data_IF_801709230538
#
_entry.id   IF_801709230538
#
_cell.length_a   1.000
_cell.length_b   1.000
_cell.length_c   1.000
_cell.angle_alpha   90.00
_cell.angle_beta   90.00
_cell.angle_gamma   90.00
#
_symmetry.space_group_name_H-M   'P 1'
#
loop_
_entity.id
_entity.type
_entity.pdbx_description
1 polymer ?
#
# COMPACT_ATOMS: atom_id res chain seq x y z
N UNK A 1 17.18 32.74 45.93
CA UNK A 1 18.47 31.62 45.22
C UNK A 1 17.97 30.29 45.35
N UNK A 2 17.85 29.71 46.38
CA UNK A 2 17.09 28.49 46.65
C UNK A 2 15.97 27.94 45.57
N UNK A 3 15.19 28.64 45.15
CA UNK A 3 13.79 28.16 44.38
C UNK A 3 14.49 27.76 43.31
N UNK A 4 15.46 28.60 42.19
CA UNK A 4 16.37 28.13 41.20
C UNK A 4 16.79 26.59 41.35
N UNK A 5 17.26 26.15 42.17
CA UNK A 5 17.77 25.06 42.11
C UNK A 5 16.83 23.94 41.45
N UNK A 6 16.05 23.91 42.63
CA UNK A 6 14.55 23.09 42.54
C UNK A 6 13.88 23.33 41.14
N UNK A 7 13.54 24.09 40.27
CA UNK A 7 13.16 24.30 39.05
C UNK A 7 13.92 23.88 38.10
N UNK A 8 15.51 23.85 38.12
CA UNK A 8 16.56 23.12 36.96
C UNK A 8 16.26 21.28 37.39
N UNK A 9 16.02 21.25 38.54
CA UNK A 9 16.24 19.91 38.88
C UNK A 9 14.69 19.30 38.34
N UNK A 10 13.82 19.67 38.42
CA UNK A 10 12.43 19.36 37.76
C UNK A 10 12.66 19.47 35.80
N UNK A 11 12.60 20.27 35.71
CA UNK A 11 13.16 20.60 34.46
C UNK A 11 13.98 19.40 33.43
N UNK A 12 14.88 19.51 34.18
CA UNK A 12 16.27 17.93 33.77
C UNK A 12 15.15 16.90 34.16
N UNK A 13 14.58 16.34 35.11
CA UNK A 13 13.48 14.95 34.82
C UNK A 13 12.61 15.09 34.04
N UNK A 14 12.10 16.44 33.50
CA UNK A 14 11.25 16.39 32.54
C UNK A 14 11.80 15.82 31.09
N UNK A 15 12.65 16.19 30.87
CA UNK A 15 13.65 15.99 29.79
C UNK A 15 13.96 14.42 29.72
N UNK A 16 14.33 13.78 30.57
CA UNK A 16 14.85 12.19 30.76
C UNK A 16 13.74 11.71 30.51
N UNK A 17 12.49 12.06 30.48
CA UNK A 17 11.51 11.14 29.73
C UNK A 17 11.37 10.98 28.43
N UNK A 18 11.81 11.81 27.63
CA UNK A 18 11.00 11.93 26.51
C UNK A 18 12.62 11.88 25.39
N UNK A 19 12.24 10.17 25.26
CA UNK A 19 13.42 9.60 24.83
C UNK A 19 13.03 8.51 23.57
N UNK A 20 12.77 7.19 24.02
CA UNK A 20 12.67 6.26 23.25
C UNK A 20 11.29 5.49 22.80
N UNK A 21 10.25 5.62 21.98
CA UNK A 21 9.55 4.77 21.65
C UNK A 21 9.46 3.52 21.93
N UNK A 22 8.88 3.29 22.51
CA UNK A 22 8.87 1.46 23.14
C UNK A 22 8.82 0.52 22.18
N UNK A 23 9.87 -0.12 22.03
CA UNK A 23 10.18 -1.38 20.31
C UNK A 23 10.04 -2.74 20.71
N UNK A 24 9.11 -3.34 20.40
CA UNK A 24 8.69 -4.72 20.36
C UNK A 24 9.06 -5.67 19.14
N UNK A 25 9.20 -7.12 19.65
CA UNK A 25 8.87 -7.92 18.71
C UNK A 25 7.94 -9.06 18.76
N UNK A 26 7.38 -8.68 17.51
CA UNK A 26 6.00 -9.33 16.73
C UNK A 26 6.27 -10.80 16.32
N UNK A 27 5.74 -11.56 16.34
CA UNK A 27 5.38 -12.90 16.13
C UNK A 27 4.39 -13.18 16.04
N UNK A 28 4.19 -14.07 14.98
CA UNK A 28 3.26 -14.86 14.36
C UNK A 28 2.85 -16.05 13.39
N UNK A 29 1.58 -16.49 12.73
CA UNK A 29 1.79 -17.56 12.16
C UNK A 29 0.35 -16.95 11.24
N UNK A 30 0.85 -16.79 9.52
CA UNK A 30 -0.26 -16.71 8.67
C UNK A 30 -0.90 -18.03 7.83
N UNK A 31 -2.51 -18.30 8.33
CA UNK A 31 -3.04 -19.25 7.45
C UNK A 31 -3.88 -18.45 6.10
N UNK A 32 -4.32 -19.16 5.31
CA UNK A 32 -5.02 -19.06 4.48
C UNK A 32 -6.17 -20.34 3.93
N UNK A 33 -7.11 -20.62 4.27
CA UNK A 33 -8.18 -21.57 3.93
C UNK A 33 -7.34 -22.91 4.80
N UNK A 34 -7.17 -22.80 5.98
CA UNK A 34 -6.67 -23.55 7.06
C UNK A 34 -5.14 -23.73 6.74
N UNK A 35 -4.29 -23.43 5.46
CA UNK A 35 -3.12 -24.39 4.99
C UNK A 35 -1.68 -22.40 5.58
N UNK A 36 -1.20 -22.99 5.83
CA UNK A 36 0.08 -22.17 6.16
C UNK A 36 0.55 -21.26 4.76
N UNK A 37 0.28 -20.04 4.52
CA UNK A 37 0.57 -19.37 3.50
C UNK A 37 1.95 -19.08 3.12
N UNK A 38 3.10 -19.45 2.65
CA UNK A 38 4.43 -19.27 1.72
C UNK A 38 4.76 -18.87 0.59
N UNK A 39 5.70 -17.87 0.45
CA UNK A 39 6.14 -17.22 -0.29
C UNK A 39 5.13 -15.46 -0.37
N UNK A 40 5.14 -15.18 0.70
CA UNK A 40 4.98 -14.05 1.28
C UNK A 40 5.43 -12.81 1.82
N UNK A 41 5.13 -11.86 1.65
CA UNK A 41 6.02 -10.81 2.70
C UNK A 41 4.44 -9.75 3.43
N UNK A 42 4.80 -10.02 4.56
CA UNK A 42 4.60 -9.04 5.50
C UNK A 42 5.36 -7.86 5.95
N UNK A 43 3.73 -6.38 5.82
CA UNK A 43 4.44 -5.27 5.55
C UNK A 43 3.30 -4.91 6.92
N UNK A 44 4.30 -4.45 8.03
CA UNK A 44 3.80 -3.56 9.03
C UNK A 44 4.40 -2.25 9.48
N UNK A 45 3.37 -1.73 9.13
CA UNK A 45 3.29 0.38 8.78
C UNK A 45 2.59 0.23 10.84
N UNK A 46 3.84 0.93 10.89
CA UNK A 46 3.60 1.13 12.72
C UNK A 46 2.87 2.89 12.75
N UNK A 47 3.06 3.26 14.11
CA UNK A 47 2.55 4.41 14.58
C UNK A 47 3.29 5.69 14.29
N UNK A 48 4.75 5.13 14.43
CA UNK A 48 5.60 6.07 13.87
C UNK A 48 5.92 6.36 11.97
N UNK A 49 4.57 5.86 11.55
CA UNK A 49 4.60 6.02 9.69
C UNK A 49 5.87 5.28 9.17
N UNK A 50 6.71 4.32 10.22
CA UNK A 50 7.78 3.20 9.30
C UNK A 50 7.39 1.89 9.27
N UNK A 51 7.71 1.76 8.19
CA UNK A 51 7.34 0.43 7.69
C UNK A 51 7.99 -0.23 8.02
N UNK A 52 8.02 -1.86 8.30
CA UNK A 52 9.27 -2.92 8.93
C UNK A 52 8.26 -3.89 7.29
N UNK A 53 9.56 -4.53 6.65
CA UNK A 53 8.97 -5.52 6.03
C UNK A 53 9.65 -7.00 6.77
N UNK A 54 8.67 -7.76 6.43
CA UNK A 54 9.33 -9.33 7.01
C UNK A 54 8.49 -10.42 6.13
N UNK A 55 9.78 -11.36 5.66
CA UNK A 55 9.01 -12.80 4.54
C UNK A 55 8.78 -14.15 5.66
N UNK A 56 7.26 -14.52 5.58
CA UNK A 56 6.89 -15.55 5.63
C UNK A 56 7.91 -16.46 5.33
N UNK A 57 8.12 -18.14 6.47
CA UNK A 57 9.08 -19.18 6.11
C UNK A 57 7.64 -20.27 5.52
N UNK A 58 8.60 -21.28 5.33
CA UNK A 58 7.25 -22.16 4.26
C UNK A 58 6.69 -22.78 6.21
N UNK A 59 6.47 -22.88 7.09
CA UNK A 59 5.65 -23.06 8.13
C UNK A 59 4.54 -21.73 8.39
N UNK A 60 4.49 -20.64 7.04
CA UNK A 60 3.60 -19.36 7.30
C UNK A 60 3.91 -18.47 8.53
N UNK A 61 5.27 -18.94 9.32
CA UNK A 61 5.44 -18.51 10.37
C UNK A 61 6.20 -17.05 10.46
N UNK A 62 6.29 -16.21 10.80
CA UNK A 62 7.14 -14.44 10.92
C UNK A 62 7.55 -14.11 12.02
N UNK A 63 8.44 -13.30 11.83
CA UNK A 63 8.81 -12.77 13.45
C UNK A 63 9.70 -11.29 12.77
N UNK A 64 8.80 -10.15 13.21
CA UNK A 64 9.54 -8.44 13.10
C UNK A 64 9.90 -8.14 14.37
N UNK A 65 10.80 -7.42 14.21
CA UNK A 65 11.67 -6.64 14.95
C UNK A 65 11.51 -5.33 15.63
N UNK A 66 11.65 -4.65 16.58
CA UNK A 66 11.87 -3.21 16.41
C UNK A 66 10.86 -2.53 16.13
N UNK A 67 9.54 -3.03 16.11
CA UNK A 67 8.52 -2.13 15.67
C UNK A 67 7.72 -1.70 16.38
N UNK A 68 7.35 -0.20 16.45
CA UNK A 68 6.95 0.98 17.68
C UNK A 68 5.41 0.08 18.26
N UNK A 69 5.57 -0.02 19.53
CA UNK A 69 4.58 0.00 20.23
C UNK A 69 3.21 0.84 20.16
N UNK A 70 2.24 1.11 19.43
CA UNK A 70 1.03 1.63 19.38
C UNK A 70 0.16 0.46 18.72
N UNK A 71 -1.12 1.09 17.56
CA UNK A 71 -1.95 1.34 16.97
C UNK A 71 -1.02 0.72 15.55
N UNK A 72 -0.54 -0.69 14.72
CA UNK A 72 -0.14 -0.98 13.66
C UNK A 72 -1.17 -1.45 12.67
N UNK A 73 -1.08 -1.29 11.44
CA UNK A 73 -1.67 -1.71 10.42
C UNK A 73 -1.01 -2.78 9.38
N UNK A 74 -1.56 -3.83 9.43
CA UNK A 74 -0.40 -5.01 8.66
C UNK A 74 -1.32 -5.11 7.66
N UNK A 75 -0.28 -5.60 6.43
CA UNK A 75 -0.51 -5.56 5.09
C UNK A 75 -0.19 -7.27 4.71
N UNK A 76 -0.56 -8.29 3.65
CA UNK A 76 0.57 -9.31 3.49
C UNK A 76 0.63 -9.08 1.88
N UNK A 77 1.57 -8.71 1.11
CA UNK A 77 1.92 -9.42 -0.17
C UNK A 77 2.28 -10.64 -0.72
N UNK A 78 1.28 -11.10 -0.87
CA UNK A 78 1.93 -12.33 -1.75
C UNK A 78 2.86 -11.98 -3.22
N UNK A 79 4.10 -12.53 -3.50
CA UNK A 79 5.12 -12.48 -4.86
C UNK A 79 3.80 -13.10 -5.34
N UNK A 80 3.04 -11.98 -6.71
CA UNK A 80 2.57 -12.68 -8.02
C UNK A 80 3.65 -13.76 -8.39
N UNK A 81 3.25 -14.98 -9.02
CA UNK A 81 4.31 -16.08 -9.26
C UNK A 81 4.56 -15.37 -11.00
N UNK A 82 5.75 -14.87 -10.72
CA UNK A 82 6.36 -13.98 -11.84
C UNK A 82 5.99 -14.90 -13.37
N UNK A 83 4.92 -14.64 -13.88
CA UNK A 83 4.20 -15.48 -15.88
C UNK A 83 5.67 -14.28 -16.05
N UNK A 84 6.51 -15.02 -16.48
CA UNK A 84 7.61 -14.58 -17.55
C UNK A 84 7.00 -13.87 -18.68
N UNK A 85 7.11 -12.51 -18.80
CA UNK A 85 6.27 -11.57 -19.67
C UNK A 85 6.42 -12.39 -21.22
N UNK A 86 6.04 -13.23 -21.07
CA UNK A 86 6.13 -13.68 -22.75
C UNK A 86 5.92 -12.43 -24.23
N UNK A 87 7.64 -13.05 -24.78
CA UNK A 87 7.67 -12.10 -25.42
C UNK A 87 6.56 -11.70 -26.90
N UNK A 88 5.90 -10.93 -26.23
CA UNK A 88 4.36 -10.52 -27.28
C UNK A 88 5.05 -9.89 -28.54
N UNK A 89 4.92 -10.48 -29.45
CA UNK A 89 5.66 -11.07 -30.35
C UNK A 89 6.00 -9.17 -30.99
N UNK A 90 6.97 -8.70 -30.74
CA UNK A 90 7.58 -7.18 -31.91
C UNK A 90 6.83 -7.84 -33.44
N UNK A 91 6.85 -8.95 -33.92
CA UNK A 91 6.76 -9.82 -35.07
C UNK A 91 5.48 -9.36 -35.33
N UNK A 92 4.23 -9.77 -33.98
CA UNK A 92 2.70 -10.32 -34.65
C UNK A 92 2.77 -8.10 -34.84
N UNK A 93 2.77 -6.95 -33.87
CA UNK A 93 2.67 -5.90 -34.43
C UNK A 93 3.40 -5.07 -35.41
N UNK A 94 4.71 -5.77 -36.08
CA UNK A 94 4.82 -5.99 -37.21
C UNK A 94 4.40 -6.24 -38.66
N UNK A 95 3.60 -7.33 -38.65
CA UNK A 95 2.70 -7.85 -39.78
C UNK A 95 1.73 -6.91 -39.73
N UNK A 96 0.64 -6.75 -38.42
CA UNK A 96 -0.13 -5.71 -38.70
C UNK A 96 -0.14 -3.89 -39.40
N UNK A 97 1.37 -3.83 -39.26
CA UNK A 97 1.68 -2.46 -39.91
C UNK A 97 2.26 -2.51 -41.14
N UNK A 98 2.22 -3.84 -41.70
CA UNK A 98 2.55 -3.79 -43.62
C UNK A 98 1.27 -3.90 -44.17
N UNK A 99 0.23 -4.39 -43.92
CA UNK A 99 -1.36 -4.59 -43.58
C UNK A 99 -1.69 -3.16 -44.21
N UNK A 100 -1.84 -2.18 -43.97
CA UNK A 100 -2.43 -0.95 -43.71
C UNK A 100 -1.24 -0.15 -45.14
N UNK A 101 -1.14 -0.74 -45.93
CA UNK A 101 -0.85 0.04 -47.40
C UNK A 101 -2.34 0.91 -47.54
N UNK A 102 -2.50 1.82 -47.01
CA UNK A 102 -4.26 3.15 -47.64
C UNK A 102 -4.03 2.71 -49.17
N UNK A 103 -5.31 2.27 -49.88
CA UNK A 103 -5.43 3.02 -51.05
C UNK A 103 -5.19 3.87 -51.33
N UNK A 104 -4.50 4.57 -52.30
CA UNK A 104 -4.27 6.06 -52.47
C UNK A 104 -5.54 6.27 -53.20
N UNK A 105 -6.41 7.35 -52.60
CA UNK A 105 -8.01 8.03 -52.79
C UNK A 105 -9.03 8.05 -52.13
N UNK A 106 -9.06 7.43 -50.49
CA UNK A 106 -9.58 7.57 -49.58
C UNK A 106 -9.79 9.34 -49.22
N UNK A 107 -11.37 9.82 -49.92
CA UNK A 107 -11.82 11.35 -49.66
C UNK A 107 -11.24 11.66 -48.21
N UNK A 108 -10.53 13.10 -48.13
CA UNK A 108 -10.87 13.57 -46.66
C UNK A 108 -12.28 13.89 -45.96
N UNK A 109 -12.70 12.84 -44.91
CA UNK A 109 -13.92 13.13 -44.19
C UNK A 109 -13.59 14.35 -43.79
N UNK A 110 -14.39 15.16 -43.29
CA UNK A 110 -14.24 16.88 -43.26
C UNK A 110 -14.62 16.54 -41.69
N UNK A 111 -13.47 16.74 -40.68
CA UNK A 111 -13.01 17.34 -39.43
C UNK A 111 -14.00 17.63 -38.61
N UNK A 112 -15.35 16.35 -38.53
CA UNK A 112 -16.56 17.13 -37.81
C UNK A 112 -15.84 17.26 -35.75
N UNK A 113 -15.94 18.45 -35.76
CA UNK A 113 -16.06 18.64 -34.40
C UNK A 113 -16.63 18.83 -33.13
N UNK A 114 -17.19 17.05 -32.98
CA UNK A 114 -18.11 16.72 -31.96
C UNK A 114 -17.26 16.27 -30.79
N UNK A 115 -16.49 17.52 -30.37
CA UNK A 115 -16.08 16.88 -28.67
C UNK A 115 -18.11 16.68 -27.88
N UNK A 116 -17.86 15.59 -27.76
CA UNK A 116 -19.18 15.11 -26.81
C UNK A 116 -18.51 15.61 -25.28
N UNK A 117 -19.34 17.00 -24.77
CA UNK A 117 -19.37 17.38 -23.36
C UNK A 117 -19.46 16.48 -22.25
N UNK A 118 -18.31 15.98 -21.71
CA UNK A 118 -18.04 15.43 -21.17
C UNK A 118 -18.71 15.61 -19.45
N UNK A 119 -20.14 15.37 -19.30
CA UNK A 119 -21.14 15.95 -18.73
C UNK A 119 -20.47 15.21 -17.10
N UNK A 120 -20.25 16.47 -16.29
CA UNK A 120 -19.44 15.74 -15.01
C UNK A 120 -20.52 15.77 -13.84
N UNK A 121 -21.70 14.43 -13.83
CA UNK A 121 -22.34 14.08 -13.04
C UNK A 121 -21.64 13.93 -11.83
N UNK A 122 -21.48 14.75 -10.68
CA UNK A 122 -21.16 14.64 -9.35
C UNK A 122 -21.71 13.93 -9.02
N UNK A 123 -21.20 12.12 -8.80
CA UNK A 123 -22.01 11.63 -7.91
C UNK A 123 -21.51 11.46 -6.46
N UNK A 124 -22.67 12.20 -5.92
CA UNK A 124 -22.96 12.86 -4.51
C UNK A 124 -23.39 11.24 -3.65
N UNK A 125 -22.21 10.42 -3.45
CA UNK A 125 -23.01 9.22 -2.62
C UNK A 125 -22.77 9.48 -1.59
N UNK A 126 -24.09 9.56 -0.85
CA UNK A 126 -24.42 10.03 0.59
C UNK A 126 -24.44 8.53 1.26
N UNK A 127 -23.22 8.26 1.69
CA UNK A 127 -22.94 6.70 2.76
C UNK A 127 -23.74 6.99 4.02
N UNK A 128 -25.07 6.76 3.91
CA UNK A 128 -26.13 6.46 4.81
C UNK A 128 -25.37 5.33 6.10
N UNK A 129 -25.50 5.44 7.31
CA UNK A 129 -24.47 4.57 7.75
C UNK A 129 -25.59 3.81 8.90
N UNK A 130 -25.88 2.17 8.64
CA UNK A 130 -26.79 2.13 9.55
C UNK A 130 -25.67 1.41 10.60
N UNK A 131 -25.17 1.39 11.75
CA UNK A 131 -24.45 0.86 12.81
C UNK A 131 -24.21 1.75 14.20
N UNK A 132 -25.01 2.23 14.21
CA UNK A 132 -25.07 2.54 15.78
C UNK A 132 -25.88 1.71 16.68
N UNK A 133 -25.72 0.65 17.20
CA UNK A 133 -26.09 -0.45 18.01
C UNK A 133 -25.65 -0.12 19.44
N UNK A 134 -26.04 0.68 20.63
CA UNK A 134 -25.48 1.11 21.68
C UNK A 134 -25.73 -0.45 22.70
N UNK A 135 -25.29 -0.70 23.29
CA UNK A 135 -25.52 -1.79 24.29
C UNK A 135 -24.03 -1.03 25.67
#
# INVERSE_FOLDING_TARGET
MRFCLLAAAVFAAALSGCGDVPRSRVHGTVKFQGKPLTGATVIFIASDNKTYLTELKEDGSFAAAGVARGPVKVSIQQALPHVPRGRRSRLAWRKSRLSTKRPPGSPLRPRSSRTPAYGCRKFTRTRKNPGSRSI
#
